data_IF_574177753178
#
_entry.id   IF_574177753178
#
_cell.length_a   1.000
_cell.length_b   1.000
_cell.length_c   1.000
_cell.angle_alpha   90.00
_cell.angle_beta   90.00
_cell.angle_gamma   90.00
#
_symmetry.space_group_name_H-M   'P 1'
#
loop_
_entity.id
_entity.type
_entity.pdbx_description
1 polymer ?
#
# COMPACT_ATOMS: atom_id res chain seq x y z
N UNK A 1 -0.79 21.35 11.21
CA UNK A 1 0.76 20.50 10.19
C UNK A 1 0.22 20.74 8.96
N UNK A 2 0.85 20.74 7.86
CA UNK A 2 0.88 20.93 6.15
C UNK A 2 0.75 19.40 5.97
N UNK A 3 -0.71 18.91 5.54
CA UNK A 3 -0.71 17.95 4.71
C UNK A 3 -0.31 17.84 3.72
N UNK A 4 0.86 16.25 3.42
CA UNK A 4 1.39 15.98 2.02
C UNK A 4 1.05 15.05 1.36
N UNK A 5 1.17 14.97 0.12
CA UNK A 5 1.09 13.66 -0.76
C UNK A 5 2.04 12.87 -0.87
N UNK A 6 1.82 11.72 -0.55
CA UNK A 6 2.37 10.29 -0.60
C UNK A 6 2.39 9.19 -1.13
N UNK A 7 3.17 9.18 -2.14
CA UNK A 7 3.09 7.72 -3.10
C UNK A 7 3.25 6.14 -2.37
N UNK A 8 2.03 5.36 -2.18
CA UNK A 8 2.71 4.14 -1.54
C UNK A 8 2.88 3.09 -2.58
N UNK A 9 4.17 2.31 -2.83
CA UNK A 9 4.45 1.04 -3.74
C UNK A 9 4.36 0.07 -2.68
N UNK A 10 4.61 -0.85 -3.23
CA UNK A 10 4.91 -2.58 -2.94
C UNK A 10 6.15 -2.63 -3.76
N UNK A 11 6.97 -3.82 -2.62
CA UNK A 11 8.20 -4.53 -3.88
C UNK A 11 7.55 -6.00 -4.47
N UNK A 12 6.97 -6.22 -5.41
CA UNK A 12 6.66 -7.09 -5.96
C UNK A 12 7.58 -7.68 -7.15
N UNK A 13 7.87 -8.99 -7.05
CA UNK A 13 9.12 -9.52 -8.25
C UNK A 13 10.49 -8.36 -8.12
N UNK A 14 10.78 -8.19 -7.09
CA UNK A 14 11.86 -7.21 -6.86
C UNK A 14 11.71 -5.67 -7.43
N UNK A 15 10.38 -5.57 -7.91
CA UNK A 15 10.50 -3.98 -8.28
C UNK A 15 9.41 -3.25 -7.93
N UNK A 16 9.60 -2.22 -7.28
CA UNK A 16 8.39 -1.22 -6.71
C UNK A 16 7.31 -1.24 -7.74
N UNK A 17 6.19 -1.12 -7.26
CA UNK A 17 4.91 -0.95 -7.73
C UNK A 17 4.26 -0.15 -7.09
N UNK A 18 3.57 1.16 -7.69
CA UNK A 18 2.65 2.19 -7.41
C UNK A 18 1.05 1.86 -6.80
N UNK A 19 0.92 1.29 -6.25
CA UNK A 19 -0.72 1.28 -5.16
C UNK A 19 -1.61 2.21 -5.10
N UNK A 20 -1.16 3.69 -5.09
CA UNK A 20 -2.10 4.59 -4.90
C UNK A 20 -1.13 5.58 -4.10
N UNK A 21 -2.21 6.66 -3.70
CA UNK A 21 -1.81 7.77 -2.49
C UNK A 21 -1.96 7.94 -1.23
N UNK A 22 -1.77 8.51 -0.04
CA UNK A 22 -1.83 8.71 1.14
C UNK A 22 -2.03 10.28 1.50
N UNK A 23 -2.78 11.45 1.93
CA UNK A 23 -2.32 12.48 2.71
C UNK A 23 -2.06 12.66 3.94
N UNK A 24 -0.97 12.97 4.71
CA UNK A 24 -0.49 12.77 5.63
C UNK A 24 0.42 13.52 6.41
N UNK A 25 0.48 14.19 7.12
CA UNK A 25 1.43 15.35 7.96
C UNK A 25 3.33 14.77 7.78
N UNK A 26 3.32 13.62 7.58
CA UNK A 26 4.90 12.83 7.93
C UNK A 26 4.92 11.32 7.53
N UNK A 27 5.95 10.90 7.30
CA UNK A 27 6.32 9.32 6.94
C UNK A 27 5.65 8.34 7.52
N UNK A 28 5.79 9.00 8.70
CA UNK A 28 5.30 7.38 9.51
C UNK A 28 3.74 7.65 9.32
N UNK A 29 3.04 8.81 9.95
CA UNK A 29 1.72 8.78 9.44
C UNK A 29 1.43 8.15 8.03
N UNK A 30 2.37 8.29 6.80
CA UNK A 30 1.49 8.07 5.38
C UNK A 30 1.83 6.58 5.27
N UNK A 31 2.55 5.92 6.42
CA UNK A 31 2.91 4.49 6.29
C UNK A 31 1.77 3.74 7.35
N UNK A 32 1.09 4.14 8.33
CA UNK A 32 0.10 3.63 8.57
C UNK A 32 -1.15 3.63 8.33
N UNK A 33 -1.46 5.17 7.39
CA UNK A 33 -2.33 5.74 7.11
C UNK A 33 -2.62 4.56 5.45
N UNK A 34 -1.27 4.17 5.16
CA UNK A 34 -1.29 3.34 3.52
C UNK A 34 -1.65 1.85 4.24
N UNK A 35 -1.08 1.16 5.36
CA UNK A 35 -1.60 -0.17 5.98
C UNK A 35 -3.09 0.26 6.11
N UNK A 36 -3.61 0.78 7.10
CA UNK A 36 -5.20 0.88 7.10
C UNK A 36 -5.97 1.13 5.81
N UNK A 37 -5.66 1.63 4.78
CA UNK A 37 -5.96 1.61 3.26
C UNK A 37 -6.03 0.66 2.51
N UNK A 38 -4.79 0.55 2.57
CA UNK A 38 -4.47 -0.53 1.67
C UNK A 38 -4.16 -1.95 2.26
N UNK A 39 -3.54 -2.24 3.56
CA UNK A 39 -3.17 -3.12 4.30
C UNK A 39 -4.76 -4.71 4.13
N UNK A 40 -4.30 -5.67 3.53
CA UNK A 40 -4.94 -6.68 3.98
C UNK A 40 -4.69 -7.86 4.72
N UNK A 41 -5.39 -7.98 5.72
CA UNK A 41 -5.45 -8.87 7.09
C UNK A 41 -4.91 -10.48 6.48
N UNK A 42 -4.65 -11.56 6.77
CA UNK A 42 -4.18 -12.13 6.53
C UNK A 42 -5.45 -13.56 5.67
N UNK A 43 -6.56 -13.08 6.75
CA UNK A 43 -8.27 -13.83 6.22
C UNK A 43 -8.35 -12.88 4.53
N UNK A 44 -8.35 -12.04 4.53
CA UNK A 44 -8.77 -11.36 3.61
C UNK A 44 -7.82 -11.32 2.37
N UNK A 45 -6.73 -11.41 2.44
CA UNK A 45 -5.47 -11.89 1.39
C UNK A 45 -5.94 -13.09 0.80
N UNK A 46 -5.78 -14.27 1.77
CA UNK A 46 -6.57 -15.56 1.31
C UNK A 46 -7.84 -15.52 0.24
N UNK A 47 -8.94 -14.94 1.04
CA UNK A 47 -10.56 -14.67 0.07
C UNK A 47 -9.87 -14.01 -1.15
N UNK A 48 -8.89 -12.65 -1.16
CA UNK A 48 -8.54 -11.93 -2.49
C UNK A 48 -7.69 -12.78 -3.31
N UNK A 49 -7.08 -14.23 -3.02
CA UNK A 49 -6.18 -15.11 -3.50
C UNK A 49 -7.30 -16.33 -4.70
N UNK A 50 -8.40 -16.42 -3.92
CA UNK A 50 -9.33 -17.18 -4.24
C UNK A 50 -10.45 -16.86 -5.24
N UNK A 51 -10.09 -15.02 -5.68
CA UNK A 51 -11.14 -14.53 -6.93
C UNK A 51 -10.67 -13.97 -7.86
N UNK A 52 -8.99 -14.46 -8.34
CA UNK A 52 -8.34 -13.83 -8.89
C UNK A 52 -9.18 -13.62 -10.37
N UNK A 53 -9.20 -12.28 -10.45
CA UNK A 53 -9.01 -11.79 -11.99
C UNK A 53 -8.49 -10.32 -11.97
N UNK A 54 -7.44 -9.95 -12.07
CA UNK A 54 -7.21 -8.42 -12.75
C UNK A 54 -6.29 -6.95 -11.73
N UNK A 55 -6.60 -7.21 -10.61
CA UNK A 55 -6.67 -6.39 -9.83
C UNK A 55 -5.50 -6.30 -8.47
N UNK A 56 -4.90 -7.31 -8.55
CA UNK A 56 -3.62 -6.98 -7.65
C UNK A 56 -3.06 -5.51 -7.42
N UNK A 57 -3.00 -5.02 -8.43
CA UNK A 57 -2.68 -3.42 -8.14
C UNK A 57 -3.01 -2.60 -7.09
N UNK A 58 -3.70 -2.98 -5.85
CA UNK A 58 -4.01 -1.90 -5.46
C UNK A 58 -3.31 -1.70 -3.70
N UNK A 59 -3.67 -3.56 -3.27
CA UNK A 59 -3.09 -4.11 -1.71
C UNK A 59 -1.50 -4.67 -1.56
N UNK A 60 -1.77 -4.68 0.01
CA UNK A 60 -0.77 -4.56 0.96
C UNK A 60 -0.86 -5.84 1.48
N UNK A 61 -0.21 -6.66 1.05
CA UNK A 61 -0.10 -8.27 1.68
C UNK A 61 0.60 -8.11 3.00
N UNK A 62 -0.08 -9.10 3.86
CA UNK A 62 1.09 -9.36 5.49
C UNK A 62 2.38 -9.26 5.11
N UNK A 63 2.96 -10.34 4.21
CA UNK A 63 3.95 -10.61 3.70
C UNK A 63 5.04 -9.59 2.60
N UNK A 64 4.07 -9.13 2.04
CA UNK A 64 5.17 -7.91 1.65
C UNK A 64 5.55 -6.33 1.75
N UNK A 65 6.86 -6.20 1.72
CA UNK A 65 7.50 -5.17 2.18
C UNK A 65 6.98 -3.80 0.89
N UNK A 66 6.44 -2.69 2.25
CA UNK A 66 6.14 -1.83 1.19
C UNK A 66 6.46 -0.31 1.52
N UNK A 67 6.69 0.79 0.60
CA UNK A 67 7.52 2.03 1.19
C UNK A 67 6.55 3.38 0.75
N UNK A 68 6.90 4.40 1.42
CA UNK A 68 5.90 5.54 1.47
C UNK A 68 7.00 6.38 0.94
N UNK A 69 6.78 7.71 0.19
CA UNK A 69 7.41 8.37 -0.48
C UNK A 69 7.03 9.73 -1.02
N UNK A 70 7.28 10.84 -0.96
CA UNK A 70 6.63 12.06 -1.18
C UNK A 70 6.40 12.54 -2.53
N UNK A 71 4.55 12.50 -2.92
CA UNK A 71 4.40 12.35 -4.33
C UNK A 71 4.70 14.23 -4.79
N UNK A 72 5.55 14.28 -5.57
CA UNK A 72 6.14 15.68 -6.61
C UNK A 72 4.63 16.28 -6.80
#
# INVERSE_FOLDING_TARGET
MTMKQWNVRVVRNGHAVHIGQVAEANETLARCAALSMYGLSEDEAEEMEQVQTGSHGAAIYPDEAFDVSPAT
#
